data_IF_775984844483
#
_entry.id   IF_775984844483
#
_cell.length_a   1.000
_cell.length_b   1.000
_cell.length_c   1.000
_cell.angle_alpha   90.00
_cell.angle_beta   90.00
_cell.angle_gamma   90.00
#
_symmetry.space_group_name_H-M   'P 1'
#
loop_
_entity.id
_entity.type
_entity.pdbx_description
1 polymer ?
#
# COMPACT_ATOMS: atom_id res chain seq x y z
N UNK A 1 8.40 12.11 -25.36
CA UNK A 1 7.87 11.99 -23.71
C UNK A 1 6.85 11.04 -23.51
N UNK A 2 6.00 10.78 -24.41
CA UNK A 2 4.68 9.53 -24.34
C UNK A 2 4.84 9.00 -23.42
N UNK A 3 6.11 7.89 -23.84
CA UNK A 3 6.28 6.55 -22.86
C UNK A 3 6.31 6.63 -21.59
N UNK A 4 6.95 7.55 -21.27
CA UNK A 4 7.15 7.85 -19.74
C UNK A 4 5.75 8.28 -19.04
N UNK A 5 5.17 9.23 -19.53
CA UNK A 5 3.92 9.67 -18.68
C UNK A 5 3.24 7.93 -18.76
N UNK A 6 3.23 7.68 -19.82
CA UNK A 6 2.29 6.23 -19.06
C UNK A 6 3.12 5.11 -18.35
N UNK A 7 4.37 5.25 -18.31
CA UNK A 7 5.14 3.96 -17.04
C UNK A 7 4.86 4.72 -15.44
N UNK A 8 5.10 5.80 -15.33
CA UNK A 8 4.67 6.95 -13.64
C UNK A 8 2.85 6.87 -13.57
N UNK A 9 2.15 7.16 -14.61
CA UNK A 9 0.38 6.80 -14.74
C UNK A 9 0.11 5.01 -14.43
N UNK A 10 0.71 4.32 -14.72
CA UNK A 10 0.78 2.41 -14.36
C UNK A 10 0.48 2.37 -12.82
N UNK A 11 2.38 3.27 -12.32
CA UNK A 11 3.12 2.81 -11.02
C UNK A 11 2.15 3.57 -9.90
N UNK A 12 1.12 4.46 -10.15
CA UNK A 12 0.85 5.40 -9.45
C UNK A 12 -0.73 4.62 -9.47
N UNK A 13 -1.47 4.44 -10.64
CA UNK A 13 -2.50 3.46 -10.58
C UNK A 13 -1.86 1.83 -9.83
N UNK A 14 -1.20 1.28 -9.91
CA UNK A 14 -0.51 0.41 -9.36
C UNK A 14 -0.56 0.34 -7.41
N UNK A 15 0.10 1.40 -7.30
CA UNK A 15 -0.04 1.78 -5.67
C UNK A 15 -1.31 2.13 -5.11
N UNK A 16 -1.97 2.88 -5.56
CA UNK A 16 -3.77 3.40 -5.10
C UNK A 16 -4.11 1.99 -5.34
N UNK A 17 -3.55 1.22 -6.13
CA UNK A 17 -4.93 -0.23 -6.00
C UNK A 17 -4.49 -0.95 -4.53
N UNK A 18 -3.19 -1.45 -4.53
CA UNK A 18 -2.28 -1.58 -3.15
C UNK A 18 -3.16 -1.02 -2.07
N UNK A 19 -3.28 0.33 -1.97
CA UNK A 19 -3.48 0.69 -1.00
C UNK A 19 -5.45 0.27 -0.78
N UNK A 20 -5.54 0.92 -1.73
CA UNK A 20 -7.63 0.53 -1.95
C UNK A 20 -8.28 -0.74 -1.50
N UNK A 21 -6.94 -1.69 -2.36
CA UNK A 21 -6.82 -3.29 -2.01
C UNK A 21 -7.09 -3.71 -0.11
N UNK A 22 -5.35 -2.53 0.42
CA UNK A 22 -5.36 -2.72 1.37
C UNK A 22 -6.65 -2.59 2.56
N UNK A 23 -6.73 -1.37 2.14
CA UNK A 23 -7.88 -0.96 3.07
C UNK A 23 -9.27 -1.88 3.10
N UNK A 24 -9.66 -2.29 1.79
CA UNK A 24 -10.52 -3.07 1.93
C UNK A 24 -10.38 -4.51 2.26
N UNK A 25 -9.19 -4.81 2.46
CA UNK A 25 -9.44 -5.91 3.01
C UNK A 25 -9.44 -6.01 4.55
N UNK A 26 -8.44 -4.72 4.89
CA UNK A 26 -8.68 -4.42 6.52
C UNK A 26 -10.39 -3.91 6.76
N UNK A 27 -10.94 -3.89 6.02
CA UNK A 27 -12.23 -3.38 6.48
C UNK A 27 -12.72 -5.14 6.67
N UNK A 28 -12.96 -5.35 5.52
CA UNK A 28 -13.49 -7.14 5.79
C UNK A 28 -13.13 -7.81 6.87
N UNK A 29 -11.59 -7.65 7.66
CA UNK A 29 -11.11 -8.36 8.65
C UNK A 29 -11.90 -7.64 9.48
N UNK A 30 -11.91 -6.22 9.61
CA UNK A 30 -12.88 -5.77 11.21
C UNK A 30 -14.50 -6.49 10.95
N UNK A 31 -15.13 -6.03 9.69
CA UNK A 31 -16.45 -6.80 9.88
C UNK A 31 -16.61 -8.18 10.12
N UNK A 32 -15.77 -8.55 9.57
CA UNK A 32 -15.84 -10.37 10.19
C UNK A 32 -15.03 -10.65 11.70
N UNK A 33 -14.58 -10.47 11.83
CA UNK A 33 -14.25 -10.25 13.01
C UNK A 33 -14.56 -9.55 14.39
N UNK A 34 -15.65 -8.46 14.06
CA UNK A 34 -16.92 -7.91 15.04
C UNK A 34 -17.65 -9.07 14.62
N UNK A 35 -18.36 -9.35 13.29
CA UNK A 35 -19.73 -10.20 13.74
C UNK A 35 -19.58 -11.93 14.15
N UNK A 36 -18.09 -12.27 14.15
CA UNK A 36 -17.61 -13.53 15.25
C UNK A 36 -17.86 -12.91 16.47
N UNK A 37 -17.41 -11.65 16.81
CA UNK A 37 -17.61 -11.52 18.38
C UNK A 37 -18.59 -11.66 18.92
N UNK A 38 -19.88 -10.88 17.81
CA UNK A 38 -21.36 -10.90 17.90
C UNK A 38 -21.78 -11.94 18.50
N UNK A 39 -21.66 -12.78 17.70
CA UNK A 39 -21.98 -14.37 17.82
C UNK A 39 -21.28 -15.25 19.49
N UNK A 40 -19.98 -14.75 19.77
CA UNK A 40 -19.93 -14.99 21.13
C UNK A 40 -19.96 -14.55 22.06
N UNK A 41 -21.00 -15.11 23.40
CA UNK A 41 -21.19 -14.77 24.48
C UNK A 41 -20.37 -13.91 25.47
N UNK A 42 -20.70 -12.48 25.50
CA UNK A 42 -19.60 -11.20 26.08
C UNK A 42 -19.42 -11.60 27.48
N UNK A 43 -18.17 -11.91 27.42
CA UNK A 43 -17.17 -12.56 28.46
C UNK A 43 -16.29 -11.24 29.11
N UNK A 44 -16.61 -10.05 29.24
CA UNK A 44 -16.11 -9.13 29.65
C UNK A 44 -14.60 -8.78 29.41
N UNK A 45 -13.25 -8.66 30.05
CA UNK A 45 -12.42 -8.31 29.75
C UNK A 45 -11.61 -8.83 28.11
N UNK A 46 -11.79 -10.42 28.18
CA UNK A 46 -11.52 -10.87 27.13
C UNK A 46 -12.09 -10.58 25.58
N UNK A 47 -13.79 -10.14 25.92
CA UNK A 47 -13.94 -9.76 24.85
C UNK A 47 -13.34 -8.26 24.18
N UNK A 48 -13.48 -7.61 25.31
CA UNK A 48 -12.67 -6.13 24.77
C UNK A 48 -11.32 -6.57 24.03
N UNK A 49 -10.66 -7.28 24.81
CA UNK A 49 -9.35 -7.52 24.45
C UNK A 49 -9.66 -7.88 22.65
N UNK A 50 -10.54 -9.05 22.27
CA UNK A 50 -10.94 -9.19 21.10
C UNK A 50 -11.46 -7.96 20.21
N UNK A 51 -11.85 -6.91 20.56
CA UNK A 51 -12.43 -6.27 19.62
C UNK A 51 -10.54 -4.53 19.17
N UNK A 52 -10.18 -4.97 20.49
CA UNK A 52 -8.83 -4.06 20.14
C UNK A 52 -7.89 -5.17 19.10
N UNK A 53 -8.19 -6.28 19.85
CA UNK A 53 -6.99 -7.30 18.71
C UNK A 53 -7.43 -7.05 17.00
N UNK A 54 -8.92 -6.89 16.43
CA UNK A 54 -9.96 -7.01 14.88
C UNK A 54 -8.71 -5.85 15.14
N UNK A 55 -9.20 -4.57 15.91
CA UNK A 55 -8.79 -3.37 15.23
C UNK A 55 -7.04 -3.39 14.81
N UNK A 56 -6.11 -3.60 15.68
CA UNK A 56 -5.00 -3.86 15.52
C UNK A 56 -4.43 -4.36 14.43
N UNK A 57 -5.30 -5.63 13.45
CA UNK A 57 -5.08 -6.19 13.14
C UNK A 57 -5.27 -5.42 11.20
N UNK A 58 -6.60 -4.65 11.52
CA UNK A 58 -6.78 -4.06 10.69
C UNK A 58 -6.05 -3.22 10.56
N UNK A 59 -5.72 -2.15 11.12
CA UNK A 59 -4.36 -0.85 11.28
C UNK A 59 -2.94 -2.01 10.61
N UNK A 60 -2.82 -2.76 11.05
CA UNK A 60 -1.05 -3.71 10.28
C UNK A 60 -1.49 -4.13 8.87
N UNK A 61 -2.88 -4.20 8.51
CA UNK A 61 -3.14 -4.99 6.98
C UNK A 61 -3.02 -3.44 5.80
N UNK A 62 -3.68 -2.38 6.71
CA UNK A 62 -3.93 -1.03 5.90
C UNK A 62 -2.10 -0.62 5.83
N UNK A 63 -1.53 -0.71 7.23
CA UNK A 63 -0.06 -0.14 7.46
C UNK A 63 1.04 -0.89 6.50
N UNK A 64 0.75 -1.94 5.94
CA UNK A 64 1.50 -3.27 5.21
C UNK A 64 1.46 -2.04 3.76
N UNK A 65 -0.18 -2.45 3.41
CA UNK A 65 -0.86 -1.91 1.81
C UNK A 65 -0.26 -0.24 1.60
N UNK A 66 0.42 0.44 2.42
CA UNK A 66 0.82 1.66 2.30
C UNK A 66 2.13 1.66 2.47
N UNK A 67 2.62 0.93 2.83
CA UNK A 67 4.49 0.57 2.86
C UNK A 67 4.83 0.22 1.53
N UNK A 68 3.63 -1.29 1.08
CA UNK A 68 4.00 -1.50 -0.84
C UNK A 68 3.25 -0.54 -1.65
N UNK A 69 2.81 0.69 -1.33
CA UNK A 69 2.40 1.73 -2.24
C UNK A 69 3.39 2.50 -2.14
N UNK A 70 3.79 2.68 -1.34
CA UNK A 70 5.18 3.87 -1.46
C UNK A 70 6.25 3.22 -1.61
N UNK A 71 6.67 1.58 -1.47
CA UNK A 71 8.00 1.07 -2.49
C UNK A 71 7.70 1.01 -4.10
N UNK A 72 6.30 0.69 -4.27
CA UNK A 72 6.43 0.21 -5.53
C UNK A 72 6.16 2.25 -6.41
N UNK A 73 5.73 3.54 -5.17
CA UNK A 73 6.32 4.45 -5.72
C UNK A 73 7.51 5.08 -5.81
N UNK A 74 8.49 4.51 -5.12
CA UNK A 74 9.69 4.54 -4.93
C UNK A 74 10.44 4.30 -6.36
N UNK A 75 9.95 2.67 -6.31
CA UNK A 75 10.44 2.77 -7.54
C UNK A 75 10.33 3.08 -8.89
N UNK A 76 9.21 3.14 -9.13
CA UNK A 76 8.93 3.99 -10.48
C UNK A 76 9.54 5.56 -10.36
N UNK A 77 9.95 6.18 -9.31
CA UNK A 77 10.86 7.34 -8.84
C UNK A 77 12.15 6.96 -9.01
N UNK A 78 12.64 5.76 -8.71
CA UNK A 78 14.70 5.74 -8.86
C UNK A 78 14.63 5.30 -10.75
N UNK A 79 14.05 4.43 -11.02
CA UNK A 79 13.90 4.16 -12.50
C UNK A 79 14.09 5.06 -13.24
N UNK A 80 13.37 6.57 -12.68
CA UNK A 80 13.10 8.11 -13.76
C UNK A 80 14.59 8.60 -13.20
N UNK A 81 15.08 8.68 -12.22
CA UNK A 81 16.12 9.37 -12.14
C UNK A 81 17.44 8.20 -12.67
N UNK A 82 17.33 7.22 -12.81
CA UNK A 82 18.54 6.41 -13.85
C UNK A 82 18.16 6.81 -15.28
N UNK A 83 17.34 6.57 -15.71
CA UNK A 83 17.03 6.99 -16.99
C UNK A 83 17.56 8.65 -17.25
N UNK A 84 17.27 9.56 -16.44
CA UNK A 84 18.41 10.77 -16.49
C UNK A 84 19.45 11.39 -16.57
N UNK A 85 20.18 10.54 -15.79
CA UNK A 85 21.49 10.17 -15.73
C UNK A 85 22.33 9.63 -16.94
N UNK A 86 21.57 8.51 -17.10
CA UNK A 86 21.99 7.82 -18.10
C UNK A 86 21.96 8.64 -19.60
N UNK A 87 20.44 9.66 -19.55
CA UNK A 87 20.52 10.72 -20.78
C UNK A 87 21.68 11.60 -20.75
N UNK A 88 22.25 11.85 -20.01
CA UNK A 88 23.26 13.43 -19.70
C UNK A 88 24.41 12.90 -19.74
N UNK A 89 25.01 11.60 -19.62
CA UNK A 89 26.16 10.99 -20.32
C UNK A 89 26.10 10.78 -21.61
N UNK A 90 25.06 10.46 -22.16
CA UNK A 90 25.13 10.58 -23.61
C UNK A 90 25.04 11.80 -23.94
N UNK A 91 25.09 13.33 -23.97
CA UNK A 91 25.23 13.98 -24.11
C UNK A 91 26.16 15.32 -23.34
N UNK A 92 27.11 14.27 -23.29
CA UNK A 92 28.45 15.21 -22.57
C UNK A 92 29.31 15.18 -23.73
N UNK A 93 29.48 16.29 -24.65
CA UNK A 93 29.88 15.98 -25.89
C UNK A 93 31.85 15.82 -25.68
N UNK A 94 31.83 14.63 -26.15
CA UNK A 94 33.67 14.58 -26.13
C UNK A 94 34.69 15.70 -26.27
N UNK A 95 35.32 16.46 -25.83
CA UNK A 95 35.55 17.42 -26.04
C UNK A 95 37.57 16.57 -26.58
#
# INVERSE_FOLDING_TARGET
MEHRSRTVLRAVRDAVLAVVGSVAIGLVVVIAGLGWLDETPYRGSSTEAAYVAVAVAAVAVCGFGALVGLGVLRAAVSSSDAGRRAGSRRSAPDR
#
